data_IF_204548161631
#
_entry.id   IF_204548161631
#
_cell.length_a   1.000
_cell.length_b   1.000
_cell.length_c   1.000
_cell.angle_alpha   90.00
_cell.angle_beta   90.00
_cell.angle_gamma   90.00
#
_symmetry.space_group_name_H-M   'P 1'
#
loop_
_entity.id
_entity.type
_entity.pdbx_description
1 polymer ?
#
# COMPACT_ATOMS: atom_id res chain seq x y z
N UNK A 1 12.00 -27.05 -6.60
CA UNK A 1 10.80 -27.67 -5.75
C UNK A 1 10.29 -26.31 -5.32
N UNK A 2 8.75 -26.71 -5.99
CA UNK A 2 7.80 -25.23 -5.49
C UNK A 2 7.40 -25.26 -3.74
N UNK A 3 7.62 -24.43 -3.23
CA UNK A 3 7.22 -23.73 -2.19
C UNK A 3 5.70 -23.98 -2.56
N UNK A 4 5.08 -24.51 -1.29
CA UNK A 4 3.80 -24.09 -0.85
C UNK A 4 3.25 -22.67 -0.35
N UNK A 5 2.60 -21.88 -1.18
CA UNK A 5 2.30 -20.24 -0.88
C UNK A 5 1.12 -20.08 0.05
N UNK A 6 1.10 -19.69 0.71
CA UNK A 6 -1.00 -19.70 1.36
C UNK A 6 -1.00 -18.02 1.53
N UNK A 7 -2.48 -18.52 1.13
CA UNK A 7 -2.86 -17.01 1.18
C UNK A 7 -3.86 -16.32 2.43
N UNK A 8 -4.13 -15.37 2.74
CA UNK A 8 -5.44 -14.74 3.61
C UNK A 8 -6.10 -13.73 3.32
N UNK A 9 -7.45 -13.99 2.35
CA UNK A 9 -8.39 -12.45 2.33
C UNK A 9 -8.55 -11.55 3.82
N UNK A 10 -8.60 -10.61 3.77
CA UNK A 10 -8.66 -9.56 4.52
C UNK A 10 -10.30 -9.33 4.34
N UNK A 11 -11.15 -10.18 5.55
CA UNK A 11 -12.83 -9.55 5.44
C UNK A 11 -13.14 -8.59 6.57
N UNK A 12 -13.79 -7.36 6.83
CA UNK A 12 -13.84 -6.52 7.37
C UNK A 12 -14.97 -7.00 8.87
N UNK A 13 -14.53 -6.63 9.80
CA UNK A 13 -15.46 -6.95 11.09
C UNK A 13 -16.02 -5.28 11.74
N UNK A 14 -17.16 -5.40 12.12
CA UNK A 14 -17.94 -4.28 12.25
C UNK A 14 -17.87 -3.61 13.53
N UNK A 15 -17.63 -2.13 13.72
CA UNK A 15 -17.68 -1.49 14.60
C UNK A 15 -17.87 -1.13 15.75
N UNK A 16 -17.80 -0.64 16.61
CA UNK A 16 -18.48 0.36 18.20
C UNK A 16 -17.95 1.90 17.32
N UNK A 17 -19.08 2.86 17.78
CA UNK A 17 -19.28 4.45 17.64
C UNK A 17 -18.57 5.39 18.04
N UNK A 18 -17.22 6.19 17.91
CA UNK A 18 -17.10 6.93 19.20
C UNK A 18 -16.99 8.34 17.41
N UNK A 19 -17.39 9.06 18.21
CA UNK A 19 -17.09 10.63 17.47
C UNK A 19 -15.97 11.55 18.16
N UNK A 20 -15.18 11.37 17.48
CA UNK A 20 -13.65 11.80 17.94
C UNK A 20 -13.52 13.19 16.64
N UNK A 21 -13.33 14.09 17.76
CA UNK A 21 -12.84 15.69 17.05
C UNK A 21 -11.29 15.03 16.63
N UNK A 22 -10.52 14.50 15.53
CA UNK A 22 -9.16 14.53 15.43
C UNK A 22 -8.01 15.07 16.20
N UNK A 23 -7.52 15.51 17.06
CA UNK A 23 -6.16 16.04 17.56
C UNK A 23 -5.89 14.23 17.84
N UNK A 24 -4.91 13.73 17.04
CA UNK A 24 -4.37 12.58 17.26
C UNK A 24 -2.83 13.43 17.72
N UNK A 25 -3.10 12.74 19.12
CA UNK A 25 -1.27 13.06 19.78
C UNK A 25 -0.82 11.89 19.22
N UNK A 26 0.70 12.91 18.43
CA UNK A 26 1.88 11.87 18.48
C UNK A 26 2.00 10.36 18.65
N UNK A 27 0.94 9.83 18.06
CA UNK A 27 1.16 7.97 17.79
C UNK A 27 0.94 7.99 16.44
N UNK A 28 1.62 7.15 15.68
CA UNK A 28 1.85 6.75 14.10
C UNK A 28 1.95 5.49 14.42
N UNK A 29 0.82 4.38 14.97
CA UNK A 29 1.11 2.77 14.66
C UNK A 29 1.06 2.57 13.88
N UNK A 30 0.44 2.34 12.63
CA UNK A 30 0.31 2.04 11.21
C UNK A 30 0.28 3.06 10.17
N UNK A 31 1.08 2.51 9.15
CA UNK A 31 1.03 3.55 8.34
C UNK A 31 0.07 3.39 6.77
N UNK A 32 -0.94 2.68 7.37
CA UNK A 32 -2.12 2.69 6.85
C UNK A 32 -3.27 3.15 7.25
N UNK A 33 -4.35 3.76 7.16
CA UNK A 33 -5.49 3.84 7.93
C UNK A 33 -6.74 4.25 7.04
N UNK A 34 -7.73 3.82 7.37
CA UNK A 34 -9.41 3.61 6.32
C UNK A 34 -10.62 4.82 7.20
N UNK A 35 -11.17 5.29 6.29
CA UNK A 35 -12.04 6.20 6.42
C UNK A 35 -13.39 5.16 5.61
N UNK A 36 -14.46 5.35 6.22
CA UNK A 36 -15.65 4.62 5.66
C UNK A 36 -17.02 5.39 5.59
N UNK A 37 -17.66 5.61 5.36
CA UNK A 37 -19.26 6.64 4.86
C UNK A 37 -19.70 5.69 4.37
N UNK A 38 -21.74 5.64 4.88
CA UNK A 38 -22.76 4.86 4.44
C UNK A 38 -23.34 6.17 3.84
N UNK A 39 -23.80 6.02 2.64
CA UNK A 39 -24.68 6.85 1.68
C UNK A 39 -25.96 6.56 1.55
N UNK A 40 -27.07 7.41 1.44
CA UNK A 40 -28.20 6.94 1.00
C UNK A 40 -28.39 7.55 -0.71
N UNK A 41 -28.41 6.84 -1.51
CA UNK A 41 -28.76 7.81 -2.95
C UNK A 41 -30.35 7.80 -3.34
N UNK A 42 -30.89 7.33 -2.20
CA UNK A 42 -32.26 7.69 -2.40
C UNK A 42 -33.30 9.83 -2.12
N UNK A 43 -31.92 9.95 -0.78
CA UNK A 43 -31.84 11.28 -1.00
C UNK A 43 -31.67 12.12 -2.07
N UNK A 44 -30.49 11.42 -2.99
CA UNK A 44 -30.65 12.33 -4.41
C UNK A 44 -30.68 11.67 -5.57
N UNK A 45 -31.63 11.14 -5.19
CA UNK A 45 -32.77 10.57 -7.05
C UNK A 45 -32.18 11.44 -8.14
N UNK A 46 -32.63 13.00 -7.71
CA UNK A 46 -32.51 13.72 -9.10
C UNK A 46 -31.27 13.73 -9.92
N UNK A 47 -30.35 13.38 -9.05
CA UNK A 47 -28.75 13.31 -9.36
C UNK A 47 -28.02 11.86 -9.31
N UNK A 48 -28.68 10.63 -8.72
CA UNK A 48 -28.18 9.50 -8.68
C UNK A 48 -28.32 8.60 -10.67
N UNK A 49 -27.46 8.14 -11.01
CA UNK A 49 -26.99 7.28 -11.78
C UNK A 49 -26.55 5.96 -11.93
N UNK A 50 -26.55 4.94 -12.73
CA UNK A 50 -26.37 3.35 -12.16
C UNK A 50 -24.57 3.34 -12.27
N UNK A 51 -23.73 4.49 -13.18
CA UNK A 51 -22.80 4.44 -12.93
C UNK A 51 -22.28 6.27 -12.80
N UNK A 52 -21.64 6.21 -11.49
CA UNK A 52 -21.37 7.16 -10.97
C UNK A 52 -19.79 7.46 -10.48
N UNK A 53 -19.53 8.89 -10.63
CA UNK A 53 -17.78 9.02 -11.04
C UNK A 53 -17.47 9.75 -9.19
N UNK A 54 -16.89 8.56 -8.25
CA UNK A 54 -15.84 9.45 -7.17
C UNK A 54 -14.82 9.96 -7.18
N UNK A 55 -15.07 11.32 -7.06
CA UNK A 55 -13.75 12.43 -7.25
C UNK A 55 -13.37 12.91 -5.40
N UNK A 56 -12.31 12.16 -5.37
CA UNK A 56 -11.34 12.63 -4.44
C UNK A 56 -10.07 13.33 -4.21
N UNK A 57 -10.39 14.69 -4.10
CA UNK A 57 -9.04 15.66 -3.79
C UNK A 57 -8.34 14.96 -2.54
N UNK A 58 -6.73 15.17 -2.63
CA UNK A 58 -6.22 15.08 -1.12
C UNK A 58 -4.79 14.92 -1.62
N UNK A 59 -4.05 15.56 -0.62
CA UNK A 59 -2.76 15.70 0.17
C UNK A 59 -1.93 14.59 0.58
N UNK A 60 -2.15 13.48 0.02
CA UNK A 60 -1.82 11.82 0.88
C UNK A 60 -0.35 11.50 -0.32
N UNK A 61 0.18 10.36 0.34
CA UNK A 61 0.87 9.57 -0.24
C UNK A 61 0.31 8.68 -1.15
N UNK A 62 -1.16 8.19 -0.84
CA UNK A 62 -1.58 6.80 -1.55
C UNK A 62 -3.01 6.59 -0.95
N UNK A 63 -3.61 6.80 -2.06
CA UNK A 63 -5.54 6.64 -1.67
C UNK A 63 -5.82 5.41 -2.71
N UNK A 64 -6.26 4.08 -1.88
CA UNK A 64 -7.11 3.39 -2.82
C UNK A 64 -8.51 3.55 -1.85
N UNK A 65 -9.33 3.06 -3.12
CA UNK A 65 -11.18 3.33 -2.80
C UNK A 65 -11.99 2.19 -3.08
N UNK A 66 -12.68 2.11 -2.24
CA UNK A 66 -13.37 0.46 -2.47
C UNK A 66 -15.07 1.56 -2.44
N UNK A 67 -16.04 0.75 -3.06
CA UNK A 67 -17.71 0.69 -3.21
C UNK A 67 -18.01 -0.32 -2.96
N UNK A 68 -18.95 -0.32 -2.34
CA UNK A 68 -19.74 -1.57 -1.47
C UNK A 68 -18.69 -2.99 -1.78
N UNK A 69 -17.64 -2.64 -1.05
CA UNK A 69 -16.64 -3.69 -0.52
C UNK A 69 -15.85 -4.03 -1.98
N UNK A 70 -16.13 -3.63 -2.59
CA UNK A 70 -15.50 -3.47 -4.37
C UNK A 70 -14.08 -3.01 -4.28
N UNK A 71 -13.15 -3.55 -4.52
CA UNK A 71 -12.07 -2.02 -5.17
C UNK A 71 -12.30 -1.39 -6.40
N UNK A 72 -12.30 -0.16 -6.64
CA UNK A 72 -12.07 0.91 -7.81
C UNK A 72 -11.32 1.10 -8.42
N UNK A 73 -10.38 1.01 -7.58
CA UNK A 73 -8.95 2.02 -8.05
C UNK A 73 -7.74 2.64 -7.13
N UNK A 74 -6.25 2.65 -7.21
CA UNK A 74 -5.78 2.71 -6.31
C UNK A 74 -5.14 4.50 -7.72
N UNK A 75 -4.08 5.12 -6.34
CA UNK A 75 -3.45 6.51 -6.82
C UNK A 75 -2.87 6.96 -5.80
N UNK A 76 -1.27 7.30 -6.80
CA UNK A 76 -0.40 7.87 -5.41
C UNK A 76 0.24 8.73 -5.94
N UNK A 77 0.88 9.42 -5.07
CA UNK A 77 1.98 10.99 -5.64
C UNK A 77 3.15 10.65 -6.26
N UNK A 78 3.13 11.12 -7.09
CA UNK A 78 4.80 11.17 -8.00
C UNK A 78 5.59 12.32 -7.83
N UNK A 79 6.86 12.23 -7.51
CA UNK A 79 7.83 13.65 -8.06
C UNK A 79 8.10 14.39 -6.76
N UNK A 80 7.63 13.75 -5.08
CA UNK A 80 7.29 14.71 -4.45
C UNK A 80 5.72 15.41 -4.34
N UNK A 81 5.27 15.54 -5.14
CA UNK A 81 4.17 16.52 -5.03
C UNK A 81 2.86 15.85 -4.48
N UNK A 82 2.05 15.55 -2.81
CA UNK A 82 1.46 15.05 -2.64
C UNK A 82 -0.12 15.46 -3.08
N UNK A 83 -0.15 16.30 -3.43
CA UNK A 83 -1.57 17.12 -3.56
C UNK A 83 -2.12 16.14 -5.42
N UNK A 84 -2.90 15.70 -4.99
CA UNK A 84 -3.78 14.97 -6.06
C UNK A 84 -5.20 15.11 -6.60
N UNK A 85 -5.78 14.43 -7.43
CA UNK A 85 -7.40 14.24 -7.68
C UNK A 85 -7.45 12.71 -8.15
N UNK A 86 -8.02 11.83 -7.48
CA UNK A 86 -8.56 10.71 -7.75
C UNK A 86 -9.62 10.89 -7.92
N UNK A 87 -10.04 10.31 -8.84
CA UNK A 87 -11.44 10.02 -10.00
C UNK A 87 -11.41 8.58 -10.78
N UNK A 88 -12.49 7.75 -10.12
CA UNK A 88 -13.01 6.56 -10.74
C UNK A 88 -14.26 6.95 -10.81
N UNK A 89 -14.97 5.99 -11.88
CA UNK A 89 -16.11 5.41 -11.97
C UNK A 89 -16.66 4.39 -11.62
N UNK A 90 -18.07 3.97 -10.66
CA UNK A 90 -18.15 2.33 -10.12
C UNK A 90 -19.40 3.20 -10.36
N UNK A 91 -20.19 1.42 -10.24
CA UNK A 91 -21.65 1.35 -10.32
C UNK A 91 -22.22 1.65 -8.63
N UNK A 92 -23.11 2.57 -8.44
CA UNK A 92 -24.13 2.78 -7.55
C UNK A 92 -25.35 2.17 -7.44
N UNK A 93 -25.69 1.49 -6.28
CA UNK A 93 -27.15 0.84 -6.07
C UNK A 93 -27.63 2.09 -5.80
N UNK A 94 -28.94 1.92 -5.86
CA UNK A 94 -30.00 2.85 -5.60
C UNK A 94 -30.48 2.41 -3.80
N UNK A 95 -30.67 3.61 -3.41
CA UNK A 95 -30.44 3.43 -1.95
C UNK A 95 -29.02 3.39 -1.18
N UNK A 96 -28.43 2.57 -0.40
CA UNK A 96 -27.56 2.73 0.39
C UNK A 96 -26.15 2.09 -0.04
N UNK A 97 -25.28 2.53 -0.27
CA UNK A 97 -23.59 2.79 -0.99
C UNK A 97 -22.98 3.00 0.33
N UNK A 98 -21.91 2.22 0.56
CA UNK A 98 -20.40 1.83 1.42
C UNK A 98 -19.50 2.74 0.73
N UNK A 99 -18.67 3.67 0.85
CA UNK A 99 -17.94 3.96 0.31
C UNK A 99 -16.60 3.85 1.57
N UNK A 100 -15.71 3.11 1.12
CA UNK A 100 -14.43 3.32 2.16
C UNK A 100 -12.94 3.47 1.14
N UNK A 101 -12.29 4.64 1.93
CA UNK A 101 -11.14 5.61 1.22
C UNK A 101 -9.78 4.41 2.44
N UNK A 102 -8.83 4.41 1.97
CA UNK A 102 -7.66 3.96 2.39
C UNK A 102 -6.61 4.39 2.56
N UNK A 103 -6.20 5.47 3.25
CA UNK A 103 -5.33 6.34 2.82
C UNK A 103 -3.90 5.42 3.22
N UNK A 104 -2.92 6.16 2.88
CA UNK A 104 -1.45 4.70 3.17
C UNK A 104 -0.46 5.83 2.90
N UNK A 105 0.95 5.69 4.03
CA UNK A 105 1.97 7.07 3.92
C UNK A 105 2.99 5.94 3.75
N UNK A 106 3.97 6.62 3.17
CA UNK A 106 5.04 6.54 2.29
C UNK A 106 6.19 6.92 3.01
N UNK A 107 6.34 7.01 4.62
CA UNK A 107 7.05 7.73 5.87
C UNK A 107 6.57 8.92 5.84
N UNK A 108 7.01 9.84 6.74
CA UNK A 108 6.70 11.80 7.41
C UNK A 108 7.94 12.19 6.77
N UNK A 109 7.77 13.47 6.35
CA UNK A 109 8.11 14.65 6.45
C UNK A 109 9.58 14.56 7.34
N UNK A 110 10.43 14.95 6.98
CA UNK A 110 12.26 14.97 7.75
C UNK A 110 12.88 16.08 8.00
N UNK A 111 12.65 16.49 6.95
CA UNK A 111 13.92 17.61 6.53
C UNK A 111 12.52 19.07 6.28
N UNK A 112 12.87 20.50 6.09
CA UNK A 112 12.34 21.79 5.54
C UNK A 112 11.74 22.46 7.13
N UNK A 113 11.40 24.09 6.38
CA UNK A 113 11.05 24.37 7.88
C UNK A 113 9.45 24.13 7.71
N UNK A 114 9.08 23.87 9.47
CA UNK A 114 7.83 23.26 9.88
C UNK A 114 7.36 22.17 9.25
N UNK A 115 8.64 20.92 8.94
CA UNK A 115 8.26 19.68 8.53
C UNK A 115 7.56 19.10 9.46
N UNK A 116 7.02 19.22 10.98
CA UNK A 116 6.30 18.80 11.87
C UNK A 116 5.23 18.66 11.57
N UNK A 117 4.91 20.09 11.21
CA UNK A 117 3.18 20.70 10.60
C UNK A 117 2.84 20.30 9.58
N UNK A 118 3.92 19.21 9.00
CA UNK A 118 3.17 18.81 7.55
C UNK A 118 1.65 17.39 7.57
N UNK A 119 1.02 17.80 7.31
CA UNK A 119 0.01 16.68 7.30
C UNK A 119 0.13 15.44 6.05
N UNK A 120 -0.51 14.52 6.45
CA UNK A 120 0.01 13.60 5.74
C UNK A 120 -1.05 12.48 5.67
N UNK A 121 -1.71 12.15 4.37
CA UNK A 121 -2.67 11.01 4.06
C UNK A 121 -3.82 11.93 3.50
N UNK A 122 -5.25 11.27 3.99
CA UNK A 122 -6.50 12.38 3.15
C UNK A 122 -7.09 13.27 4.06
N UNK A 123 -6.17 14.11 3.93
CA UNK A 123 -6.40 15.55 4.24
C UNK A 123 -6.23 16.63 2.97
N UNK A 124 -6.85 17.52 3.08
CA UNK A 124 -7.30 18.35 1.52
C UNK A 124 -8.97 18.36 1.57
N UNK A 125 -9.25 17.24 1.03
CA UNK A 125 -10.68 17.34 0.18
C UNK A 125 -10.96 18.44 -1.29
N UNK A 126 -11.82 18.52 -1.63
CA UNK A 126 -13.49 17.96 -1.23
C UNK A 126 -13.32 16.02 -1.81
N UNK A 127 -14.19 15.82 -0.90
CA UNK A 127 -14.74 14.10 -1.34
C UNK A 127 -15.92 14.05 -2.46
N UNK A 128 -16.30 13.72 -3.56
CA UNK A 128 -17.59 14.33 -4.07
C UNK A 128 -17.88 12.98 -4.65
N UNK A 129 -19.21 13.00 -5.23
CA UNK A 129 -20.17 11.67 -6.26
C UNK A 129 -21.15 12.45 -6.97
N UNK A 130 -20.10 12.29 -8.50
CA UNK A 130 -20.73 13.14 -9.30
C UNK A 130 -21.53 12.29 -9.88
N UNK A 131 -22.87 12.09 -10.82
CA UNK A 131 -24.12 11.41 -11.29
C UNK A 131 -24.90 11.66 -12.79
N UNK A 132 -26.02 11.87 -12.44
CA UNK A 132 -26.29 12.75 -13.81
C UNK A 132 -26.19 13.59 -13.93
N UNK A 133 -26.39 14.26 -15.38
CA UNK A 133 -25.99 15.75 -15.61
C UNK A 133 -24.92 16.31 -15.14
N UNK A 134 -23.63 15.44 -14.41
CA UNK A 134 -22.50 16.17 -14.04
C UNK A 134 -22.82 16.65 -12.38
N UNK A 135 -24.07 16.41 -11.78
CA UNK A 135 -24.42 16.75 -10.70
C UNK A 135 -23.39 16.35 -9.80
N UNK A 136 -23.42 17.05 -8.69
CA UNK A 136 -22.09 16.84 -7.45
C UNK A 136 -22.65 16.63 -6.18
N UNK A 137 -22.80 15.74 -5.32
CA UNK A 137 -23.14 15.42 -3.87
C UNK A 137 -21.63 15.37 -3.56
N UNK A 138 -21.40 16.86 -2.30
CA UNK A 138 -20.57 17.12 -1.51
C UNK A 138 -20.24 15.73 -0.63
N UNK A 139 -19.68 14.82 -0.20
CA UNK A 139 -19.50 14.26 0.76
C UNK A 139 -18.49 14.27 2.40
N UNK A 140 -17.73 15.39 1.67
CA UNK A 140 -16.31 16.21 2.95
C UNK A 140 -16.94 16.05 4.03
N UNK A 141 -18.33 17.11 4.15
CA UNK A 141 -18.91 16.83 5.78
C UNK A 141 -19.85 16.06 5.85
N UNK A 142 -19.64 14.84 5.33
CA UNK A 142 -20.20 13.38 5.82
C UNK A 142 -20.08 12.81 7.50
N UNK A 143 -20.64 11.97 8.26
CA UNK A 143 -19.91 11.58 9.04
C UNK A 143 -19.45 10.16 8.28
N UNK A 144 -17.95 10.41 8.66
CA UNK A 144 -16.63 9.25 8.02
C UNK A 144 -16.27 8.46 9.14
N UNK A 145 -16.71 7.13 9.26
CA UNK A 145 -15.53 6.11 10.41
C UNK A 145 -14.51 5.93 10.13
N UNK A 146 -13.56 6.02 10.99
CA UNK A 146 -12.13 5.80 10.77
C UNK A 146 -11.64 4.73 11.91
N UNK A 147 -10.86 3.85 10.78
CA UNK A 147 -10.09 2.56 11.52
C UNK A 147 -8.38 2.59 11.33
N UNK A 148 -7.83 2.74 12.29
CA UNK A 148 -6.16 2.41 12.10
C UNK A 148 -6.30 1.28 11.95
N UNK A 149 -4.75 1.39 10.86
CA UNK A 149 -3.95 -0.25 10.49
C UNK A 149 -5.26 -0.83 9.76
N UNK A 150 -4.57 -2.13 9.61
CA UNK A 150 -5.32 -3.08 8.74
C UNK A 150 -5.47 -4.29 10.13
N UNK A 151 -6.63 -5.15 9.44
CA UNK A 151 -7.17 -6.87 10.49
C UNK A 151 -5.90 -7.16 10.75
N UNK A 152 -4.69 -7.91 9.31
CA UNK A 152 -3.89 -8.06 9.68
C UNK A 152 -2.46 -7.98 10.97
N UNK A 153 -2.33 -7.24 10.30
CA UNK A 153 -1.64 -6.26 11.62
C UNK A 153 -1.95 -6.28 13.10
N UNK A 154 -3.44 -6.22 13.61
CA UNK A 154 -4.20 -5.92 14.54
C UNK A 154 -3.89 -7.85 15.09
N UNK A 155 -3.98 -8.33 14.57
CA UNK A 155 -3.80 -9.93 14.40
C UNK A 155 -2.34 -10.33 14.42
N UNK A 156 -1.65 -9.36 14.14
CA UNK A 156 -0.03 -9.97 14.36
C UNK A 156 0.23 -11.07 13.44
N UNK A 157 -0.24 -11.19 12.06
CA UNK A 157 -0.09 -12.64 11.18
C UNK A 157 1.64 -12.45 10.69
N UNK A 158 2.36 -11.39 10.75
CA UNK A 158 3.69 -11.41 10.69
C UNK A 158 4.53 -12.42 11.94
N UNK A 159 3.67 -12.51 12.90
CA UNK A 159 4.53 -13.39 14.08
C UNK A 159 4.37 -14.80 14.09
N UNK A 160 5.34 -15.50 14.07
CA UNK A 160 5.26 -16.96 14.11
C UNK A 160 4.43 -17.90 14.98
N UNK A 161 3.74 -17.35 15.91
CA UNK A 161 3.01 -18.02 17.16
C UNK A 161 1.35 -17.57 16.29
N UNK A 162 1.36 -16.66 15.88
CA UNK A 162 -0.14 -16.35 15.21
C UNK A 162 -0.48 -17.03 13.95
N UNK A 163 0.43 -17.56 13.22
CA UNK A 163 0.45 -18.09 11.88
C UNK A 163 -0.51 -19.74 11.51
N UNK A 164 -1.01 -20.27 13.11
CA UNK A 164 -1.96 -21.40 13.03
C UNK A 164 -3.14 -21.47 13.81
N UNK A 165 -3.32 -20.18 14.34
CA UNK A 165 -4.99 -19.28 14.20
C UNK A 165 -5.64 -19.38 13.32
N UNK A 166 -4.85 -18.85 11.91
CA UNK A 166 -5.82 -18.80 10.95
C UNK A 166 -5.55 -19.37 10.06
N UNK A 167 -6.82 -20.17 9.10
CA UNK A 167 -7.00 -20.21 7.69
C UNK A 167 -6.37 -19.87 6.65
N UNK A 168 -5.21 -20.44 6.21
CA UNK A 168 -4.98 -19.63 5.01
C UNK A 168 -5.25 -20.62 3.84
N UNK A 169 -5.16 -20.34 2.53
CA UNK A 169 -5.26 -20.96 1.39
C UNK A 169 -4.66 -21.10 0.66
N UNK A 170 -4.09 -22.37 0.25
CA UNK A 170 -2.96 -22.79 -0.67
C UNK A 170 -3.10 -22.99 -2.33
N UNK A 171 -4.35 -22.89 -2.61
CA UNK A 171 -4.80 -23.22 -3.93
C UNK A 171 -5.24 -21.55 -4.34
N UNK A 172 -5.17 -21.85 -6.11
CA UNK A 172 -5.62 -20.61 -6.79
C UNK A 172 -5.54 -19.47 -6.46
N UNK A 173 -3.94 -18.84 -5.81
CA UNK A 173 -3.31 -17.98 -5.17
C UNK A 173 -3.66 -16.37 -5.70
N UNK A 174 -4.34 -15.53 -5.07
CA UNK A 174 -4.51 -14.37 -5.89
C UNK A 174 -3.63 -13.50 -7.01
N UNK A 175 -3.77 -12.89 -8.15
CA UNK A 175 -2.24 -12.25 -8.51
C UNK A 175 -3.29 -11.01 -9.15
N UNK A 176 -2.23 -10.33 -8.87
CA UNK A 176 -2.68 -8.64 -9.22
C UNK A 176 -4.13 -7.99 -8.50
N UNK A 177 -4.36 -8.68 -6.94
CA UNK A 177 -5.01 -8.54 -6.22
C UNK A 177 -4.39 -7.44 -5.25
N UNK A 178 -5.24 -6.25 -4.69
CA UNK A 178 -4.90 -5.43 -3.99
C UNK A 178 -5.08 -6.13 -2.33
N UNK A 179 -4.08 -5.76 -1.11
CA UNK A 179 -4.77 -6.27 0.06
C UNK A 179 -4.87 -6.81 0.54
N UNK A 180 -3.43 -8.20 0.02
CA UNK A 180 -3.61 -9.58 0.30
C UNK A 180 -1.78 -9.96 1.00
N UNK A 181 -2.95 -11.03 1.88
CA UNK A 181 -1.22 -11.20 3.33
C UNK A 181 -1.07 -12.50 2.37
N UNK A 182 0.72 -12.98 1.92
CA UNK A 182 1.39 -13.88 1.52
C UNK A 182 1.40 -14.87 2.26
N UNK A 183 1.67 -15.81 2.30
CA UNK A 183 3.00 -16.61 3.73
C UNK A 183 3.84 -17.63 2.61
N UNK A 184 4.71 -17.53 2.59
CA UNK A 184 5.73 -18.49 1.95
C UNK A 184 6.83 -19.26 2.98
N UNK A 185 6.90 -20.77 2.92
CA UNK A 185 7.89 -21.38 4.21
C UNK A 185 9.30 -21.78 2.99
N UNK A 186 10.52 -21.63 3.19
CA UNK A 186 11.07 -22.10 2.50
C UNK A 186 12.40 -22.62 3.62
N UNK A 187 13.16 -23.14 2.76
CA UNK A 187 14.37 -23.93 4.18
C UNK A 187 15.68 -23.73 3.91
N UNK A 188 16.05 -22.11 3.60
CA UNK A 188 17.32 -21.67 2.56
C UNK A 188 17.62 -20.28 3.35
N UNK A 189 19.01 -20.08 3.86
CA UNK A 189 19.63 -18.68 4.51
C UNK A 189 19.81 -18.05 3.19
N UNK A 190 18.64 -17.51 2.62
CA UNK A 190 18.66 -16.72 1.30
C UNK A 190 18.67 -15.20 2.32
N UNK A 191 19.87 -14.02 1.34
CA UNK A 191 20.37 -13.09 2.02
C UNK A 191 19.42 -11.96 1.15
N UNK A 192 18.51 -12.05 0.29
CA UNK A 192 18.10 -11.19 -0.38
C UNK A 192 16.46 -11.56 -1.09
N UNK A 193 15.45 -10.85 -0.82
CA UNK A 193 14.65 -11.36 -1.80
C UNK A 193 14.47 -10.02 -3.39
N UNK A 194 14.12 -10.92 -4.29
CA UNK A 194 13.50 -10.21 -5.18
C UNK A 194 12.02 -10.31 -5.58
N UNK A 195 11.71 -8.76 -5.44
CA UNK A 195 10.41 -8.89 -5.63
C UNK A 195 10.09 -8.20 -6.56
N UNK A 196 10.59 -7.84 -7.77
CA UNK A 196 10.04 -7.71 -9.07
C UNK A 196 8.96 -7.51 -9.33
N UNK A 197 8.34 -8.32 -9.61
CA UNK A 197 6.41 -8.66 -9.73
C UNK A 197 5.72 -8.49 -8.60
N UNK A 198 6.22 -7.83 -8.00
CA UNK A 198 5.15 -7.54 -6.97
C UNK A 198 4.77 -6.20 -6.94
N UNK A 199 3.78 -5.55 -5.84
CA UNK A 199 3.50 -4.00 -6.20
C UNK A 199 4.11 -3.46 -5.28
N UNK A 200 3.33 -3.24 -4.06
CA UNK A 200 3.85 -2.45 -2.89
C UNK A 200 3.61 -3.24 -1.63
N UNK A 201 4.15 -3.16 -0.67
CA UNK A 201 4.09 -3.25 0.81
C UNK A 201 4.96 -3.66 1.55
N UNK A 202 4.64 -4.61 2.82
CA UNK A 202 5.55 -5.31 3.92
C UNK A 202 6.02 -6.33 3.92
N UNK A 203 7.21 -6.73 4.28
CA UNK A 203 7.97 -7.85 4.63
C UNK A 203 8.15 -8.47 6.18
N UNK A 204 8.18 -9.41 6.16
CA UNK A 204 8.74 -10.08 7.75
C UNK A 204 9.53 -11.46 7.60
N UNK A 205 10.55 -11.34 8.03
CA UNK A 205 10.91 -13.07 8.30
C UNK A 205 11.22 -13.54 9.36
N UNK A 206 10.55 -14.49 9.57
CA UNK A 206 10.77 -14.81 11.02
C UNK A 206 9.63 -13.98 12.01
N UNK A 207 9.43 -12.88 12.14
CA UNK A 207 8.23 -12.07 12.54
C UNK A 207 8.82 -10.80 12.34
N UNK A 208 10.29 -10.63 12.32
CA UNK A 208 11.40 -9.50 12.21
C UNK A 208 10.65 -8.82 10.71
N UNK A 209 10.77 -7.43 10.93
CA UNK A 209 10.08 -6.86 9.83
C UNK A 209 11.25 -5.83 9.07
N UNK A 210 11.60 -6.65 7.54
CA UNK A 210 12.66 -6.19 6.81
C UNK A 210 12.48 -4.59 5.71
N UNK A 211 10.88 -4.35 6.62
CA UNK A 211 10.48 -3.23 6.09
C UNK A 211 9.62 -3.17 4.74
N UNK A 212 9.57 -1.78 4.04
CA UNK A 212 8.92 -2.01 2.85
C UNK A 212 8.96 -1.98 1.61
N UNK A 213 8.34 -2.77 0.62
CA UNK A 213 8.77 -2.94 -0.64
C UNK A 213 7.95 -2.01 -1.33
N UNK A 214 8.40 -1.30 -2.51
CA UNK A 214 7.32 -0.95 -3.50
C UNK A 214 8.34 -0.96 -5.20
N UNK A 215 8.53 -2.21 -5.81
CA UNK A 215 9.48 -2.57 -6.94
C UNK A 215 8.41 -1.64 -8.07
N UNK A 216 7.24 -1.90 -8.08
CA UNK A 216 6.44 -1.12 -8.92
C UNK A 216 6.60 0.26 -9.19
N UNK A 217 7.33 0.98 -7.50
CA UNK A 217 7.41 2.65 -8.17
C UNK A 217 8.75 2.03 -9.03
N UNK A 218 8.43 3.11 -10.72
CA UNK A 218 10.21 2.93 -10.98
C UNK A 218 10.54 4.10 -11.16
N UNK A 219 11.80 4.10 -11.41
CA UNK A 219 12.73 5.13 -11.43
C UNK A 219 12.56 5.96 -12.58
N UNK A 220 12.91 7.12 -12.34
CA UNK A 220 12.67 8.25 -13.38
C UNK A 220 14.10 7.93 -14.70
N UNK A 221 13.13 8.10 -15.63
CA UNK A 221 14.03 7.85 -16.94
C UNK A 221 15.10 8.43 -17.08
N UNK A 222 15.37 9.98 -16.23
CA UNK A 222 16.69 11.25 -16.31
C UNK A 222 17.11 10.99 -15.35
N UNK A 223 18.42 11.42 -16.17
CA UNK A 223 19.72 11.75 -15.28
C UNK A 223 20.70 10.18 -15.49
N UNK A 224 20.31 9.44 -16.26
CA UNK A 224 21.02 8.17 -16.26
C UNK A 224 22.31 8.49 -17.42
N UNK A 225 23.28 8.72 -17.38
CA UNK A 225 23.98 8.99 -18.20
C UNK A 225 25.63 8.80 -18.06
N UNK A 226 26.55 8.83 -19.18
CA UNK A 226 27.96 8.54 -18.67
C UNK A 226 28.34 9.50 -17.97
N UNK A 227 28.97 9.16 -16.92
CA UNK A 227 29.39 10.03 -15.20
C UNK A 227 31.12 9.68 -15.56
N UNK A 228 31.44 11.19 -14.93
CA UNK A 228 32.76 11.18 -15.15
C UNK A 228 33.34 12.35 -13.84
N UNK A 229 34.17 11.50 -12.77
CA UNK A 229 34.79 12.12 -11.81
C UNK A 229 35.14 13.37 -11.48
N UNK A 230 35.77 14.10 -12.74
CA UNK A 230 36.78 14.89 -12.94
C UNK A 230 35.73 16.43 -13.11
N UNK A 231 34.66 16.15 -13.31
CA UNK A 231 33.45 17.58 -13.53
C UNK A 231 32.88 17.94 -11.56
N UNK A 232 32.25 19.27 -11.93
CA UNK A 232 31.47 19.51 -11.11
C UNK A 232 30.39 18.49 -10.40
N UNK A 233 30.00 17.53 -9.46
CA UNK A 233 29.28 16.98 -9.03
C UNK A 233 27.85 17.46 -8.27
N UNK A 234 26.73 16.76 -8.95
CA UNK A 234 25.33 17.13 -8.57
C UNK A 234 24.94 16.00 -8.27
N UNK A 235 23.58 15.66 -7.69
CA UNK A 235 23.20 14.55 -7.07
C UNK A 235 22.21 14.26 -8.22
N UNK A 236 22.26 14.68 -9.82
CA UNK A 236 21.44 14.11 -10.98
C UNK A 236 22.44 13.30 -11.96
N UNK A 237 23.89 13.52 -11.67
CA UNK A 237 24.89 13.41 -12.96
C UNK A 237 24.99 12.41 -12.94
N UNK A 238 24.88 11.11 -11.78
CA UNK A 238 26.07 10.18 -12.20
C UNK A 238 24.42 8.66 -11.53
N UNK A 239 23.58 9.20 -11.91
CA UNK A 239 22.60 7.96 -11.47
C UNK A 239 22.14 7.02 -12.77
N UNK A 240 22.18 5.66 -12.01
CA UNK A 240 21.77 4.50 -12.63
C UNK A 240 20.26 4.21 -12.60
N UNK A 241 20.64 2.90 -13.28
CA UNK A 241 19.26 1.79 -13.19
C UNK A 241 17.62 2.65 -13.42
N UNK A 242 17.49 3.73 -13.94
CA UNK A 242 16.64 4.34 -15.24
C UNK A 242 15.92 3.51 -15.20
N UNK A 243 14.44 3.61 -15.34
CA UNK A 243 13.74 2.62 -16.24
C UNK A 243 13.08 1.45 -15.41
N UNK A 244 13.74 1.12 -14.60
CA UNK A 244 13.38 -0.01 -13.50
C UNK A 244 13.28 0.43 -12.32
N UNK A 245 12.18 -1.04 -11.69
CA UNK A 245 12.27 -1.17 -10.22
C UNK A 245 13.17 0.34 -9.43
N UNK A 246 12.68 1.42 -8.63
CA UNK A 246 13.31 2.29 -8.08
C UNK A 246 14.33 1.10 -6.63
N UNK A 247 13.70 0.08 -6.18
CA UNK A 247 14.30 -0.95 -5.65
C UNK A 247 13.73 -2.15 -5.74
N UNK A 248 14.67 -2.94 -6.26
CA UNK A 248 14.37 -4.51 -6.60
C UNK A 248 14.50 -5.61 -5.66
N UNK A 249 15.45 -5.33 -5.30
CA UNK A 249 16.25 -6.41 -4.02
C UNK A 249 15.85 -5.57 -2.80
N UNK A 250 15.60 -6.66 -1.74
CA UNK A 250 15.28 -6.12 -0.21
C UNK A 250 15.95 -7.09 0.33
N UNK A 251 16.91 -6.34 1.20
CA UNK A 251 17.88 -7.09 2.16
C UNK A 251 16.91 -7.69 3.27
N UNK A 252 17.66 -9.21 3.29
CA UNK A 252 17.20 -10.13 4.60
C UNK A 252 18.88 -10.31 5.59
N UNK A 253 18.52 -9.71 6.76
CA UNK A 253 19.57 -9.78 7.75
C UNK A 253 19.93 -10.97 8.13
N UNK A 254 21.03 -11.01 8.00
CA UNK A 254 21.38 -13.17 8.27
C UNK A 254 21.01 -13.35 9.95
N UNK A 255 21.03 -12.50 10.49
CA UNK A 255 20.48 -12.94 11.87
C UNK A 255 18.55 -13.34 11.81
N UNK A 256 18.23 -12.71 10.86
CA UNK A 256 16.38 -13.19 11.20
C UNK A 256 16.12 -14.36 10.19
N UNK A 257 17.26 -14.81 9.98
CA UNK A 257 16.86 -16.32 9.39
C UNK A 257 17.42 -17.22 10.04
N UNK A 258 17.25 -18.30 10.24
CA UNK A 258 17.62 -20.02 10.96
C UNK A 258 18.30 -20.99 10.03
N UNK A 259 18.68 -21.84 10.71
CA UNK A 259 19.77 -23.11 9.59
C UNK A 259 18.42 -24.24 9.09
N UNK A 260 17.17 -23.79 9.80
CA UNK A 260 16.02 -24.41 9.30
C UNK A 260 14.63 -23.70 8.46
N UNK A 261 13.59 -24.23 8.57
CA UNK A 261 12.74 -23.53 7.79
C UNK A 261 12.22 -22.10 8.33
N UNK A 262 12.41 -20.96 7.20
CA UNK A 262 11.78 -20.07 7.53
C UNK A 262 10.70 -19.69 6.82
N UNK A 263 10.22 -18.55 8.02
CA UNK A 263 9.23 -17.92 6.85
C UNK A 263 8.93 -16.33 6.76
N UNK A 264 8.84 -16.43 5.07
CA UNK A 264 8.36 -14.77 4.77
C UNK A 264 7.05 -14.84 5.17
N UNK A 265 6.92 -13.69 5.70
CA UNK A 265 5.07 -12.95 5.25
C UNK A 265 5.51 -11.62 4.63
N UNK A 266 4.27 -11.70 3.53
CA UNK A 266 4.56 -10.39 2.70
C UNK A 266 2.74 -10.01 2.37
N UNK A 267 2.87 -8.39 2.99
CA UNK A 267 1.31 -7.98 2.83
C UNK A 267 1.61 -7.05 1.60
N UNK A 268 0.65 -7.58 0.63
CA UNK A 268 0.43 -6.63 -0.77
C UNK A 268 -0.89 -5.71 -0.97
N UNK A 269 0.00 -4.50 -1.39
CA UNK A 269 -0.76 -3.67 -0.95
C UNK A 269 -1.93 -3.12 -2.13
N UNK A 270 -0.86 -3.55 -3.71
CA UNK A 270 -1.44 -2.60 -4.96
C UNK A 270 -1.88 -4.06 -5.90
N UNK A 271 -0.98 -5.16 -5.36
CA UNK A 271 -1.15 -6.64 -6.06
C UNK A 271 0.04 -6.71 -7.14
N UNK A 272 0.30 -7.99 -7.20
CA UNK A 272 1.41 -8.53 -7.67
C UNK A 272 1.75 -10.09 -7.91
N UNK A 273 2.43 -10.80 -8.53
CA UNK A 273 2.41 -12.63 -8.46
C UNK A 273 3.47 -12.71 -7.80
N UNK A 274 2.91 -13.91 -6.56
CA UNK A 274 3.71 -14.24 -5.72
C UNK A 274 4.21 -15.18 -5.94
N UNK A 275 4.69 -16.20 -7.18
CA UNK A 275 5.03 -17.14 -7.83
C UNK A 275 6.15 -16.95 -8.47
N UNK A 276 6.28 -15.47 -9.11
CA UNK A 276 7.76 -15.30 -9.40
C UNK A 276 8.59 -14.54 -8.34
N UNK A 277 8.49 -14.33 -7.12
CA UNK A 277 9.35 -14.12 -6.24
C UNK A 277 10.62 -15.08 -6.22
N UNK A 278 11.78 -14.39 -5.70
CA UNK A 278 12.66 -15.63 -6.14
C UNK A 278 13.55 -15.07 -4.50
N UNK A 279 14.24 -15.93 -3.68
CA UNK A 279 15.09 -15.72 -3.01
C UNK A 279 16.74 -16.10 -3.07
N UNK A 280 17.47 -15.28 -3.28
CA UNK A 280 18.46 -15.03 -3.31
C UNK A 280 19.70 -15.35 -2.11
N UNK A 281 20.72 -15.43 -2.81
CA UNK A 281 22.30 -15.45 -1.96
C UNK A 281 22.98 -14.43 -2.59
N UNK A 282 23.44 -13.81 -2.41
CA UNK A 282 24.49 -12.73 -2.27
C UNK A 282 25.93 -13.04 -1.98
N UNK A 283 26.52 -13.94 -3.32
CA UNK A 283 27.81 -14.05 -3.56
C UNK A 283 29.02 -12.76 -4.14
N UNK A 284 29.61 -12.81 -3.02
CA UNK A 284 30.70 -11.56 -3.07
C UNK A 284 31.92 -11.88 -4.31
N UNK A 285 30.92 -11.23 -5.14
CA UNK A 285 32.07 -11.49 -6.41
C UNK A 285 33.18 -10.90 -6.14
N UNK A 286 34.95 -11.52 -5.61
CA UNK A 286 35.74 -10.68 -5.10
C UNK A 286 36.16 -9.92 -6.69
N UNK A 287 35.98 -8.45 -6.50
CA UNK A 287 36.50 -7.49 -7.57
C UNK A 287 37.73 -7.49 -6.64
N UNK A 288 38.67 -8.11 -7.53
CA UNK A 288 40.12 -7.83 -7.99
C UNK A 288 40.69 -6.38 -8.14
N UNK A 289 40.88 -5.62 -7.28
CA UNK A 289 41.01 -4.29 -7.32
C UNK A 289 43.19 -4.78 -8.37
#
# INVERSE_FOLDING_TARGET
MVGKFLCVAATETQGSRQQLRCDLGNKFPASIGGFRLRIDLNKFRQYWSKKMKLHVNTKGHIIHAFVNKHFIGSQYAVNGVYEFVFEQTTKMRKGHNYIALLSSTNGLANYGAYFDLQRAGSDGGPINLIGYGNATINLTSNTWTYKIGLNGEDEKLFLPSQQHSIKWFSSHLPINRPLIWYKVTEGNDALVLDLQDMGKGYAWVNGHSIGRYWPSFIADDEGCGPCDYRHEYDSNRCRTDCGKPSQRWYHVPRYFTTKGPNTLILFEEFGGDISKISLQKVSSVATTF
#
